data_IF_477450280437
#
_entry.id   IF_477450280437
#
_cell.length_a   1.000
_cell.length_b   1.000
_cell.length_c   1.000
_cell.angle_alpha   90.00
_cell.angle_beta   90.00
_cell.angle_gamma   90.00
#
_symmetry.space_group_name_H-M   'P 1'
#
loop_
_entity.id
_entity.type
_entity.pdbx_description
1 polymer ?
#
# COMPACT_ATOMS: atom_id res chain seq x y z
N UNK A 1 0.36 12.82 -30.88
CA UNK A 1 1.79 12.47 -30.51
C UNK A 1 2.85 13.70 -30.22
N UNK A 2 3.04 14.06 -28.95
CA UNK A 2 4.04 14.61 -28.00
C UNK A 2 3.59 15.03 -26.85
N UNK A 3 4.59 14.63 -25.96
CA UNK A 3 4.51 15.25 -24.25
C UNK A 3 3.73 14.12 -23.50
N UNK A 4 4.47 12.78 -23.72
CA UNK A 4 5.09 11.55 -22.14
C UNK A 4 6.17 11.77 -21.81
N UNK A 5 7.06 12.89 -22.61
CA UNK A 5 8.54 12.36 -22.24
C UNK A 5 8.84 13.38 -21.13
N UNK A 6 8.21 14.10 -20.84
CA UNK A 6 8.49 15.28 -20.32
C UNK A 6 8.23 15.50 -18.59
N UNK A 7 7.63 14.40 -17.74
CA UNK A 7 6.76 14.47 -16.62
C UNK A 7 8.05 13.78 -15.77
N UNK A 8 8.01 12.77 -16.49
CA UNK A 8 9.91 11.98 -15.88
C UNK A 8 10.90 13.18 -14.96
N UNK A 9 11.37 13.73 -16.62
CA UNK A 9 12.26 14.97 -16.25
C UNK A 9 11.76 15.85 -15.34
N UNK A 10 11.06 16.13 -14.97
CA UNK A 10 10.56 17.20 -13.50
C UNK A 10 10.53 16.72 -12.49
N UNK A 11 9.88 15.54 -12.48
CA UNK A 11 10.07 15.16 -10.98
C UNK A 11 11.48 14.78 -10.46
N UNK A 12 12.37 14.17 -11.60
CA UNK A 12 13.82 14.41 -11.37
C UNK A 12 14.72 15.34 -10.57
N UNK A 13 14.35 16.34 -11.51
CA UNK A 13 15.02 17.50 -11.32
C UNK A 13 13.96 18.13 -9.85
N UNK A 14 13.16 18.08 -9.49
CA UNK A 14 12.37 18.05 -7.96
C UNK A 14 13.15 17.29 -6.81
N UNK A 15 13.62 16.37 -7.01
CA UNK A 15 14.01 15.70 -6.47
C UNK A 15 15.68 15.99 -5.97
N UNK A 16 16.41 15.92 -7.04
CA UNK A 16 17.92 16.51 -7.41
C UNK A 16 17.59 18.04 -6.34
N UNK A 17 16.33 19.08 -6.77
CA UNK A 17 16.65 20.21 -6.21
C UNK A 17 16.12 20.08 -4.40
N UNK A 18 15.43 19.33 -3.78
CA UNK A 18 15.22 18.97 -2.37
C UNK A 18 16.67 18.08 -1.96
N UNK A 19 17.58 17.74 -2.60
CA UNK A 19 18.81 16.88 -2.19
C UNK A 19 20.05 17.95 -1.85
N UNK A 20 19.35 19.04 -2.65
CA UNK A 20 20.86 19.97 -2.39
C UNK A 20 20.38 21.05 -1.58
N UNK A 21 18.88 21.09 -0.97
CA UNK A 21 18.49 21.77 0.22
C UNK A 21 18.99 21.49 1.33
N UNK A 22 18.60 19.97 1.41
CA UNK A 22 18.90 18.94 2.95
C UNK A 22 20.56 19.34 3.25
N UNK A 23 21.38 18.74 1.84
CA UNK A 23 22.96 19.54 2.26
C UNK A 23 23.18 20.45 2.95
N UNK A 24 22.98 21.66 2.19
CA UNK A 24 23.01 22.93 3.07
C UNK A 24 22.36 23.14 4.18
N UNK A 25 21.33 22.43 4.97
CA UNK A 25 20.85 22.74 5.88
C UNK A 25 21.68 22.23 7.34
N UNK A 26 22.28 20.86 6.88
CA UNK A 26 23.40 19.93 7.49
C UNK A 26 24.34 20.78 7.80
N UNK A 27 25.42 21.55 6.62
CA UNK A 27 26.38 22.32 6.53
C UNK A 27 26.68 23.69 7.85
N UNK A 28 25.65 24.08 8.06
CA UNK A 28 25.46 25.01 8.86
C UNK A 28 25.52 25.18 10.09
N UNK A 29 24.94 23.74 10.71
CA UNK A 29 24.89 23.35 12.22
C UNK A 29 26.34 22.69 12.45
N UNK A 30 27.17 22.76 12.25
CA UNK A 30 28.36 21.75 12.10
C UNK A 30 29.33 23.36 12.43
N UNK A 31 29.22 24.22 12.05
CA UNK A 31 30.58 24.84 11.75
C UNK A 31 30.75 25.85 13.44
N UNK A 32 30.16 25.99 14.17
CA UNK A 32 30.14 26.47 15.64
C UNK A 32 31.36 25.89 16.68
N UNK A 33 31.34 25.07 16.26
CA UNK A 33 32.54 24.47 17.47
C UNK A 33 33.83 23.68 17.36
N UNK A 34 34.24 24.17 16.14
CA UNK A 34 36.19 23.73 15.57
C UNK A 34 36.44 25.00 15.59
N UNK A 35 36.77 25.78 16.80
CA UNK A 35 37.56 27.09 16.33
C UNK A 35 38.87 26.62 17.55
N UNK A 36 39.84 25.81 17.33
CA UNK A 36 41.35 25.50 18.19
C UNK A 36 42.10 24.61 17.41
N UNK A 37 43.25 24.29 17.13
CA UNK A 37 43.86 23.79 17.04
C UNK A 37 44.30 23.23 15.31
N UNK A 38 44.91 24.60 14.98
CA UNK A 38 45.66 24.25 13.55
C UNK A 38 47.28 23.63 14.10
N UNK A 39 47.74 23.41 12.99
CA UNK A 39 48.84 22.73 12.59
C UNK A 39 49.49 21.26 13.60
N UNK A 40 49.60 20.11 12.47
CA UNK A 40 50.80 20.02 12.32
C UNK A 40 50.45 18.63 10.95
N UNK A 41 50.82 18.78 9.74
CA UNK A 41 51.67 17.83 8.95
C UNK A 41 50.89 16.24 8.49
N UNK A 42 50.81 16.14 7.32
CA UNK A 42 51.15 14.82 6.54
C UNK A 42 50.17 13.54 6.86
N UNK A 43 48.78 13.50 6.39
CA UNK A 43 48.07 12.72 5.15
C UNK A 43 46.62 13.64 4.74
N UNK A 44 46.89 14.54 4.04
CA UNK A 44 45.80 14.93 3.19
C UNK A 44 45.83 14.85 1.97
N UNK A 45 44.83 13.01 2.21
CA UNK A 45 44.53 12.79 0.99
C UNK A 45 43.37 11.45 1.33
N UNK A 46 42.58 10.79 1.87
CA UNK A 46 41.92 9.73 2.23
C UNK A 46 40.65 10.24 2.97
N UNK A 47 39.81 11.29 3.26
CA UNK A 47 38.39 11.50 4.08
C UNK A 47 37.50 12.02 3.21
N UNK A 48 38.18 12.34 1.52
CA UNK A 48 36.93 13.18 0.68
C UNK A 48 35.85 12.11 -0.08
N UNK A 49 35.74 10.78 -0.27
CA UNK A 49 35.38 9.86 -0.77
C UNK A 49 33.92 9.45 0.20
N UNK A 50 32.58 9.61 -0.28
CA UNK A 50 32.41 8.91 -1.67
C UNK A 50 31.29 7.78 -1.29
N UNK A 51 30.23 8.01 -0.69
CA UNK A 51 28.92 6.91 -0.94
C UNK A 51 28.80 6.99 -2.14
N UNK A 52 29.26 5.83 -3.12
CA UNK A 52 28.93 4.98 -3.93
C UNK A 52 27.44 5.07 -4.46
N UNK A 53 26.75 5.36 -5.30
CA UNK A 53 25.43 5.13 -5.62
C UNK A 53 25.01 3.81 -5.45
N UNK A 54 25.94 3.14 -5.52
CA UNK A 54 25.71 1.26 -5.57
C UNK A 54 25.57 0.91 -3.99
N UNK A 55 26.26 1.52 -3.16
CA UNK A 55 26.49 1.10 -1.70
C UNK A 55 24.67 2.10 -0.77
N UNK A 56 24.55 3.18 -1.57
CA UNK A 56 23.15 3.97 -1.01
C UNK A 56 21.96 2.50 -1.08
N UNK A 57 21.98 2.18 -2.63
CA UNK A 57 21.19 1.23 -2.80
C UNK A 57 21.06 0.16 -1.99
N UNK A 58 22.27 -0.11 -1.87
CA UNK A 58 22.31 -1.39 -0.85
C UNK A 58 21.88 -1.49 0.47
N UNK A 59 21.99 -0.14 0.95
CA UNK A 59 21.34 0.12 2.28
C UNK A 59 19.29 -0.02 2.36
N UNK A 60 19.40 0.16 1.14
CA UNK A 60 17.49 -0.01 0.88
C UNK A 60 17.10 -1.40 0.96
N UNK A 61 17.99 -2.43 -0.66
CA UNK A 61 17.54 -3.54 -0.62
C UNK A 61 18.34 -4.42 -0.81
N UNK A 62 19.40 -4.29 -0.01
CA UNK A 62 20.78 -5.24 0.67
C UNK A 62 21.02 -5.12 1.75
N UNK A 63 20.14 -4.60 2.49
CA UNK A 63 20.82 -4.71 4.54
C UNK A 63 20.10 -5.86 5.16
N UNK A 64 21.21 -6.69 6.10
CA UNK A 64 21.37 -7.20 6.95
C UNK A 64 20.62 -6.70 7.91
N UNK A 65 20.56 -5.82 8.41
CA UNK A 65 19.81 -4.90 9.69
C UNK A 65 18.70 -5.01 9.26
N UNK A 66 18.04 -4.18 8.30
CA UNK A 66 16.96 -3.85 8.15
C UNK A 66 16.05 -5.09 7.72
N UNK A 67 16.64 -6.18 7.32
CA UNK A 67 16.20 -7.87 6.60
C UNK A 67 15.83 -8.54 8.06
N UNK A 68 16.30 -8.36 9.10
CA UNK A 68 16.79 -9.24 10.01
C UNK A 68 15.36 -7.86 11.35
N UNK A 69 15.37 -7.02 11.45
CA UNK A 69 14.50 -6.25 11.89
C UNK A 69 13.10 -6.65 11.52
N UNK A 70 12.74 -6.26 10.01
CA UNK A 70 11.94 -6.69 9.30
C UNK A 70 10.77 -8.05 9.92
N UNK A 71 11.56 -9.18 9.59
CA UNK A 71 11.37 -10.21 10.23
C UNK A 71 10.72 -10.68 11.45
N UNK A 72 11.54 -10.22 12.03
CA UNK A 72 11.24 -9.68 13.98
C UNK A 72 9.80 -9.46 13.82
N UNK A 73 9.56 -8.08 12.99
CA UNK A 73 8.57 -7.70 13.14
C UNK A 73 7.14 -8.06 12.72
N UNK A 74 7.59 -9.02 11.60
CA UNK A 74 6.36 -9.51 10.71
C UNK A 74 6.26 -10.61 11.91
N UNK A 75 7.17 -11.34 12.17
CA UNK A 75 7.01 -12.89 13.56
C UNK A 75 5.78 -11.94 14.87
N UNK A 76 6.44 -10.92 15.09
CA UNK A 76 5.46 -10.46 16.16
C UNK A 76 4.10 -10.04 15.87
N UNK A 77 4.03 -9.23 14.94
CA UNK A 77 2.03 -9.45 14.36
C UNK A 77 1.69 -10.43 13.84
N UNK A 78 2.67 -11.56 13.67
CA UNK A 78 2.13 -12.56 13.37
C UNK A 78 1.47 -13.29 14.75
N UNK A 79 2.00 -13.26 15.54
CA UNK A 79 2.06 -14.03 16.75
C UNK A 79 0.60 -12.87 17.33
N UNK A 80 0.87 -11.42 17.51
CA UNK A 80 -0.27 -10.84 17.45
C UNK A 80 -1.94 -11.15 17.35
N UNK A 81 -1.55 -11.74 16.17
CA UNK A 81 -2.73 -11.83 15.54
C UNK A 81 -2.94 -13.29 15.54
N UNK A 82 -2.29 -13.80 16.05
CA UNK A 82 -3.06 -15.50 16.51
C UNK A 82 -3.24 -15.38 18.05
N UNK A 83 -3.07 -14.50 18.87
CA UNK A 83 -3.85 -14.16 20.35
C UNK A 83 -4.51 -13.04 20.17
N UNK A 84 -5.24 -12.67 18.79
CA UNK A 84 -6.04 -11.86 18.97
C UNK A 84 -7.68 -12.63 19.86
N UNK A 85 -8.26 -11.01 19.84
CA UNK A 85 -9.77 -11.35 20.61
C UNK A 85 -10.37 -11.40 18.81
N UNK A 86 -10.38 -10.72 19.02
CA UNK A 86 -11.05 -10.69 17.16
C UNK A 86 -10.69 -11.99 16.13
N UNK A 87 -11.48 -13.12 16.29
CA UNK A 87 -10.84 -14.26 15.54
C UNK A 87 -11.33 -14.32 14.01
N UNK A 88 -11.04 -13.16 13.30
CA UNK A 88 -11.26 -12.93 11.80
C UNK A 88 -10.40 -12.99 10.72
N UNK A 89 -10.43 -13.40 9.63
CA UNK A 89 -11.75 -14.17 8.68
C UNK A 89 -12.03 -15.24 9.16
N UNK A 90 -12.99 -15.73 9.38
CA UNK A 90 -13.56 -17.25 9.43
C UNK A 90 -13.64 -17.49 8.23
N UNK A 91 -13.52 -18.28 7.95
CA UNK A 91 -13.07 -19.54 6.98
C UNK A 91 -14.87 -20.11 6.44
N UNK A 92 -14.57 -19.24 5.23
CA UNK A 92 -16.04 -19.86 4.67
C UNK A 92 -15.87 -20.58 3.53
N UNK A 93 -17.12 -20.93 2.63
CA UNK A 93 -16.79 -22.17 1.20
C UNK A 93 -15.81 -20.95 0.55
N UNK A 94 -16.79 -20.19 0.11
CA UNK A 94 -16.25 -18.73 -0.71
C UNK A 94 -14.76 -18.32 -0.26
N UNK A 95 -14.39 -18.20 0.79
CA UNK A 95 -12.52 -17.74 0.66
C UNK A 95 -11.96 -18.96 0.53
N UNK A 96 -12.34 -20.70 0.54
CA UNK A 96 -11.34 -21.77 -0.16
C UNK A 96 -11.33 -21.29 -1.84
N UNK A 97 -11.98 -20.92 -2.28
CA UNK A 97 -11.76 -20.54 -3.94
C UNK A 97 -11.03 -19.29 -4.03
N UNK A 98 -10.94 -18.34 -3.40
CA UNK A 98 -9.87 -17.60 -3.75
C UNK A 98 -8.93 -17.30 -3.23
N UNK A 99 -8.36 -18.32 -1.59
CA UNK A 99 -7.24 -17.75 -1.25
C UNK A 99 -6.48 -19.74 -1.08
N UNK A 100 -5.05 -19.18 -1.28
CA UNK A 100 -4.78 -20.57 -1.00
C UNK A 100 -4.44 -21.31 0.78
N UNK A 101 -5.17 -21.65 0.81
CA UNK A 101 -5.46 -22.08 2.61
C UNK A 101 -3.98 -22.50 2.71
N UNK A 102 -2.97 -23.31 2.02
CA UNK A 102 -2.04 -24.08 2.45
C UNK A 102 -0.82 -23.29 2.91
N UNK A 103 -1.03 -21.95 2.24
CA UNK A 103 -0.03 -20.57 3.05
C UNK A 103 -0.75 -20.16 4.26
N UNK A 104 -1.61 -20.85 5.06
CA UNK A 104 -2.15 -19.88 6.11
C UNK A 104 -2.47 -21.11 7.28
N UNK A 105 -2.32 -20.30 8.53
CA UNK A 105 -2.85 -21.73 9.80
C UNK A 105 -4.06 -21.42 10.06
N UNK A 106 -4.88 -22.61 9.94
CA UNK A 106 -6.32 -22.48 10.15
C UNK A 106 -5.92 -22.72 12.12
N UNK A 107 -7.30 -21.84 12.50
CA UNK A 107 -7.72 -22.42 14.10
C UNK A 107 -9.01 -22.36 14.40
N UNK A 108 -9.41 -23.21 15.17
CA UNK A 108 -10.58 -23.23 15.60
C UNK A 108 -11.00 -22.15 16.89
N UNK A 109 -12.28 -21.27 16.61
CA UNK A 109 -13.14 -20.04 17.74
C UNK A 109 -12.47 -20.96 18.75
N UNK A 110 -13.68 -21.96 19.30
CA UNK A 110 -14.10 -22.87 20.15
C UNK A 110 -13.34 -24.41 20.22
N UNK A 111 -13.44 -25.07 21.06
CA UNK A 111 -13.49 -26.48 21.10
C UNK A 111 -14.26 -27.16 20.80
N UNK A 112 -15.47 -26.44 20.61
CA UNK A 112 -17.00 -26.87 20.45
C UNK A 112 -17.64 -26.37 18.96
N UNK A 113 -17.00 -25.57 18.23
CA UNK A 113 -17.40 -25.34 17.19
C UNK A 113 -16.64 -25.59 16.06
N UNK A 114 -17.38 -26.00 14.65
CA UNK A 114 -17.03 -26.27 13.52
C UNK A 114 -16.41 -24.86 12.76
N UNK A 115 -16.41 -23.92 13.25
CA UNK A 115 -16.20 -22.20 12.74
C UNK A 115 -14.40 -22.19 13.06
N UNK A 116 -13.87 -22.02 11.86
CA UNK A 116 -11.98 -22.31 11.93
C UNK A 116 -12.28 -20.48 11.50
N UNK A 117 -10.93 -20.24 11.93
CA UNK A 117 -10.25 -19.10 10.87
C UNK A 117 -9.12 -18.99 10.73
N UNK A 118 -8.44 -18.46 9.83
CA UNK A 118 -7.20 -18.21 9.16
C UNK A 118 -6.52 -16.66 9.78
N UNK A 119 -4.96 -17.18 9.94
CA UNK A 119 -3.85 -16.24 9.97
C UNK A 119 -3.25 -16.93 9.25
N UNK A 120 -2.61 -16.00 8.53
CA UNK A 120 -1.49 -15.62 7.75
C UNK A 120 -0.18 -16.25 8.09
N UNK A 121 0.59 -17.20 7.42
CA UNK A 121 2.15 -17.57 7.76
C UNK A 121 3.23 -16.60 7.62
N UNK A 122 4.48 -16.99 7.59
CA UNK A 122 5.32 -16.42 7.10
C UNK A 122 5.71 -16.96 5.33
N UNK A 123 5.06 -17.54 4.78
CA UNK A 123 4.94 -18.47 3.64
C UNK A 123 3.95 -17.22 2.44
N UNK A 124 3.09 -16.81 3.66
CA UNK A 124 2.04 -16.17 2.91
C UNK A 124 2.62 -15.08 1.74
N UNK A 125 2.50 -15.46 0.64
CA UNK A 125 3.33 -13.39 -0.44
C UNK A 125 2.35 -12.34 -0.22
N UNK A 126 3.13 -11.33 -0.74
CA UNK A 126 2.28 -10.63 -0.47
C UNK A 126 1.03 -10.41 -1.23
N UNK A 127 0.62 -11.06 -2.48
CA UNK A 127 -0.76 -11.10 -2.76
C UNK A 127 -1.96 -12.20 -1.92
N UNK A 128 -1.84 -12.62 -1.10
CA UNK A 128 -1.94 -13.74 0.05
C UNK A 128 -2.34 -12.68 1.05
N UNK A 129 -1.75 -11.65 1.18
CA UNK A 129 -1.67 -11.02 2.46
C UNK A 129 -2.51 -9.79 1.76
N UNK A 130 -3.00 -9.43 0.50
CA UNK A 130 -3.43 -8.57 0.25
C UNK A 130 -5.08 -9.33 0.23
N UNK A 131 -5.25 -10.19 -0.59
CA UNK A 131 -6.69 -11.23 -0.11
C UNK A 131 -6.98 -11.41 1.19
N UNK A 132 -6.08 -11.39 1.96
CA UNK A 132 -6.41 -11.45 3.38
C UNK A 132 -7.00 -10.13 3.87
N UNK A 133 -6.45 -9.00 3.42
CA UNK A 133 -7.35 -7.80 4.08
C UNK A 133 -8.42 -7.60 3.68
N UNK A 134 -8.89 -8.23 2.16
CA UNK A 134 -9.98 -7.82 2.03
C UNK A 134 -11.08 -8.77 2.80
N UNK A 135 -10.64 -10.44 2.79
CA UNK A 135 -11.88 -10.94 3.45
C UNK A 135 -11.34 -10.72 4.89
N UNK A 136 -11.03 -9.88 5.88
CA UNK A 136 -10.97 -9.19 6.95
C UNK A 136 -11.63 -8.24 7.10
N UNK A 137 -11.42 -6.74 6.07
CA UNK A 137 -12.25 -5.69 5.88
C UNK A 137 -13.91 -6.26 5.28
N UNK A 138 -14.09 -7.42 4.72
CA UNK A 138 -15.26 -7.58 4.42
C UNK A 138 -16.48 -7.89 6.13
N UNK A 139 -15.31 -8.66 6.54
CA UNK A 139 -16.21 -9.77 7.72
C UNK A 139 -16.08 -8.33 9.04
N UNK A 140 -15.15 -7.58 9.43
CA UNK A 140 -15.49 -6.27 10.18
C UNK A 140 -16.69 -5.48 9.46
N UNK A 141 -16.46 -5.26 8.25
CA UNK A 141 -17.83 -4.31 8.21
C UNK A 141 -19.59 -5.02 8.71
N UNK A 142 -19.32 -6.13 8.42
CA UNK A 142 -20.47 -7.23 9.24
C UNK A 142 -20.74 -7.14 10.42
N UNK A 143 -19.44 -7.03 10.82
CA UNK A 143 -20.02 -7.58 12.29
C UNK A 143 -19.84 -5.49 13.35
N UNK A 144 -19.54 -4.95 12.74
CA UNK A 144 -19.18 -3.83 13.20
C UNK A 144 -19.90 -3.06 13.94
N UNK A 145 -19.66 -3.09 15.45
CA UNK A 145 -20.69 -1.82 16.57
C UNK A 145 -19.30 -1.00 17.16
N UNK A 146 -20.16 0.22 17.75
CA UNK A 146 -19.66 1.06 18.43
C UNK A 146 -18.60 0.62 19.52
N UNK A 147 -18.69 -0.47 20.44
CA UNK A 147 -18.13 -1.34 21.30
C UNK A 147 -17.25 -1.96 20.96
N UNK A 148 -16.92 -2.37 20.24
CA UNK A 148 -15.47 -3.02 19.36
C UNK A 148 -14.83 -2.61 17.96
N UNK A 149 -15.19 -1.01 17.95
CA UNK A 149 -15.00 0.14 17.24
C UNK A 149 -13.40 0.17 16.94
N UNK A 150 -12.63 0.19 18.17
CA UNK A 150 -11.23 0.12 18.58
C UNK A 150 -9.92 -0.90 17.86
N UNK A 151 -11.08 -2.36 18.17
CA UNK A 151 -9.90 -2.98 18.13
C UNK A 151 -10.34 -3.32 16.54
N UNK A 152 -11.57 -2.96 15.90
CA UNK A 152 -11.27 -3.46 14.70
C UNK A 152 -10.48 -2.36 13.74
N UNK A 153 -10.01 -1.16 14.36
CA UNK A 153 -9.24 -0.45 13.69
C UNK A 153 -8.26 -0.91 13.91
N UNK A 154 -7.53 -1.35 15.30
CA UNK A 154 -5.99 -2.12 15.28
C UNK A 154 -5.78 -3.38 14.45
N UNK A 155 -7.14 -4.01 14.71
CA UNK A 155 -6.77 -5.04 13.50
C UNK A 155 -6.03 -4.89 12.08
N UNK A 156 -7.14 -3.82 11.41
CA UNK A 156 -7.03 -3.20 10.26
C UNK A 156 -5.59 -2.40 10.21
N UNK A 157 -4.83 -1.25 11.31
CA UNK A 157 -3.58 -1.06 11.48
C UNK A 157 -2.46 -2.08 11.00
N UNK A 158 -2.28 -2.90 11.96
CA UNK A 158 -1.85 -4.29 12.03
C UNK A 158 -1.85 -5.01 10.60
N UNK A 159 -2.88 -5.33 10.20
CA UNK A 159 -2.88 -6.33 8.75
C UNK A 159 -2.17 -5.47 7.50
N UNK A 160 -2.58 -4.06 7.26
CA UNK A 160 -1.48 -3.18 6.62
C UNK A 160 -0.30 -3.04 6.90
N UNK A 161 0.51 -2.77 7.97
CA UNK A 161 1.57 -3.40 8.40
C UNK A 161 1.92 -3.80 8.17
N UNK A 162 1.23 -5.47 8.04
CA UNK A 162 2.06 -6.87 7.41
C UNK A 162 1.91 -6.63 5.96
N UNK A 163 1.11 -5.90 5.44
CA UNK A 163 1.07 -6.08 3.82
C UNK A 163 2.78 -5.26 3.52
N UNK A 164 2.49 -4.02 4.22
CA UNK A 164 3.86 -3.03 3.87
C UNK A 164 5.58 -3.76 4.46
N UNK A 165 5.27 -4.72 5.69
CA UNK A 165 6.29 -5.52 5.58
C UNK A 165 6.66 -6.53 4.65
N UNK A 166 5.92 -7.28 3.84
CA UNK A 166 5.58 -8.02 3.02
C UNK A 166 6.24 -7.70 1.68
N UNK A 167 6.03 -6.21 1.21
CA UNK A 167 6.42 -5.79 0.04
C UNK A 167 7.36 -5.49 0.21
N UNK A 168 8.24 -4.83 1.49
CA UNK A 168 9.65 -4.46 1.43
C UNK A 168 10.58 -5.20 2.00
N UNK A 169 9.90 -6.85 2.13
CA UNK A 169 11.25 -7.52 2.69
C UNK A 169 10.99 -8.64 0.76
N UNK A 170 10.60 -8.33 -0.35
CA UNK A 170 10.58 -9.18 -1.43
C UNK A 170 11.83 -8.34 -2.02
N UNK A 171 12.44 -7.59 -2.01
CA UNK A 171 13.93 -7.00 -2.75
C UNK A 171 14.63 -7.56 -1.96
N UNK A 172 14.68 -7.57 -0.43
CA UNK A 172 15.85 -7.53 0.35
C UNK A 172 15.91 -9.66 0.56
N UNK A 173 15.10 -10.19 -0.01
CA UNK A 173 15.18 -11.41 0.32
C UNK A 173 15.63 -12.32 -1.20
N UNK A 174 15.32 -11.29 -2.54
CA UNK A 174 15.82 -11.61 -3.85
C UNK A 174 17.59 -11.56 -3.73
N UNK A 175 17.63 -10.18 -3.39
CA UNK A 175 19.02 -9.88 -3.06
C UNK A 175 20.15 -10.87 -2.32
N UNK A 176 19.27 -11.48 -1.26
CA UNK A 176 19.80 -12.43 -0.32
C UNK A 176 20.49 -13.29 -1.17
N UNK A 177 18.92 -13.96 -1.92
CA UNK A 177 19.59 -15.31 -2.75
C UNK A 177 20.25 -15.07 -3.75
N UNK A 178 20.55 -14.13 -4.21
CA UNK A 178 20.91 -14.00 -5.94
C UNK A 178 22.48 -12.83 -5.62
N UNK A 179 22.42 -11.93 -5.41
CA UNK A 179 23.69 -11.05 -4.81
C UNK A 179 23.27 -10.14 -5.71
N UNK A 180 22.34 -10.02 -6.63
CA UNK A 180 22.29 -9.31 -7.24
C UNK A 180 20.98 -8.00 -7.76
N UNK A 181 21.72 -6.90 -7.39
CA UNK A 181 20.73 -5.23 -7.29
C UNK A 181 19.61 -5.49 -8.45
N UNK A 182 20.19 -5.92 -9.91
CA UNK A 182 18.79 -5.07 -11.08
C UNK A 182 17.37 -6.47 -10.57
N UNK A 183 18.18 -7.92 -10.04
CA UNK A 183 17.16 -8.68 -10.61
C UNK A 183 16.27 -8.62 -9.08
N UNK A 184 16.88 -7.64 -7.61
CA UNK A 184 15.85 -7.53 -6.62
C UNK A 184 15.17 -7.12 -7.15
N UNK A 185 15.17 -5.53 -7.52
CA UNK A 185 14.51 -4.40 -8.42
C UNK A 185 13.35 -5.09 -9.52
N UNK A 186 13.83 -5.88 -10.05
CA UNK A 186 12.87 -6.12 -11.22
C UNK A 186 11.82 -7.21 -10.50
N UNK A 187 12.38 -7.96 -9.61
CA UNK A 187 11.18 -8.81 -8.38
C UNK A 187 10.49 -7.92 -7.63
N UNK A 188 10.88 -6.88 -7.28
CA UNK A 188 9.73 -5.66 -6.24
C UNK A 188 9.17 -5.31 -7.86
N UNK A 189 9.41 -4.82 -8.80
CA UNK A 189 8.76 -4.55 -9.92
C UNK A 189 7.36 -5.22 -10.61
N UNK A 190 7.98 -6.65 -10.59
CA UNK A 190 6.73 -7.24 -10.87
C UNK A 190 5.60 -7.52 -9.83
N UNK A 191 5.44 -7.10 -8.57
CA UNK A 191 4.23 -6.89 -8.14
C UNK A 191 3.58 -6.52 -8.52
N UNK A 192 3.46 -5.21 -9.28
CA UNK A 192 2.82 -4.06 -9.63
C UNK A 192 2.46 -4.42 -11.04
N UNK A 193 3.71 -4.92 -11.76
CA UNK A 193 3.32 -5.05 -13.09
C UNK A 193 2.60 -6.65 -13.28
N UNK A 194 1.24 -6.30 -13.10
CA UNK A 194 0.38 -7.87 -12.97
C UNK A 194 0.93 -9.13 -14.04
N UNK A 195 0.62 -10.11 -13.00
CA UNK A 195 0.80 -11.41 -14.08
C UNK A 195 -0.02 -11.66 -15.11
N UNK A 196 -1.19 -11.26 -14.98
CA UNK A 196 -2.69 -11.24 -15.40
C UNK A 196 -3.43 -10.67 -16.56
N UNK A 197 -2.09 -9.30 -16.87
CA UNK A 197 -2.61 -8.51 -18.28
C UNK A 197 -3.66 -8.90 -19.10
N UNK A 198 -2.87 -10.24 -19.67
CA UNK A 198 -3.86 -11.10 -20.66
C UNK A 198 -5.11 -11.58 -20.37
N UNK A 199 -5.69 -11.88 -19.14
CA UNK A 199 -6.91 -11.67 -18.38
C UNK A 199 -8.15 -11.01 -18.27
N UNK A 200 -7.67 -9.80 -17.74
CA UNK A 200 -8.29 -8.49 -17.32
C UNK A 200 -8.69 -7.64 -18.72
N UNK A 201 -9.36 -8.05 -19.71
CA UNK A 201 -9.21 -7.44 -21.01
C UNK A 201 -10.60 -6.38 -20.75
N UNK A 202 -11.20 -5.74 -20.01
CA UNK A 202 -12.02 -5.16 -19.60
C UNK A 202 -11.46 -4.31 -18.56
N UNK A 203 -11.42 -2.71 -18.80
CA UNK A 203 -11.38 -1.61 -17.60
C UNK A 203 -12.62 -1.95 -16.83
N UNK A 204 -12.32 -2.14 -15.61
CA UNK A 204 -13.47 -1.75 -14.57
C UNK A 204 -14.54 -1.01 -15.46
N UNK A 205 -13.75 0.21 -15.54
CA UNK A 205 -15.26 1.32 -16.29
C UNK A 205 -15.82 1.04 -17.37
N UNK A 206 -15.44 0.25 -17.89
CA UNK A 206 -15.26 -0.81 -19.59
C UNK A 206 -15.09 0.71 -19.90
N UNK A 207 -15.17 1.10 -21.07
CA UNK A 207 -14.28 2.29 -22.16
C UNK A 207 -14.24 3.39 -21.80
N UNK A 208 -13.22 3.73 -21.14
CA UNK A 208 -12.94 5.48 -20.41
C UNK A 208 -13.60 6.33 -21.44
N UNK A 209 -13.21 6.04 -22.50
CA UNK A 209 -13.92 7.24 -23.93
C UNK A 209 -15.23 7.76 -23.31
N UNK A 210 -16.02 6.54 -23.57
CA UNK A 210 -17.41 6.98 -23.51
C UNK A 210 -17.85 6.79 -22.20
N UNK A 211 -17.45 6.34 -20.64
CA UNK A 211 -17.70 6.92 -19.68
C UNK A 211 -16.87 8.24 -19.43
N UNK A 212 -16.09 9.08 -19.19
CA UNK A 212 -15.62 10.56 -19.34
C UNK A 212 -16.49 11.30 -20.14
N UNK A 213 -16.66 10.83 -21.62
CA UNK A 213 -17.90 11.82 -22.35
C UNK A 213 -19.04 11.87 -22.06
N UNK A 214 -19.88 11.08 -21.22
CA UNK A 214 -20.90 11.07 -20.67
C UNK A 214 -20.70 11.96 -19.72
N UNK A 215 -20.01 11.73 -18.52
CA UNK A 215 -19.54 12.53 -17.39
C UNK A 215 -19.84 13.71 -17.54
N UNK A 216 -18.55 14.45 -18.49
CA UNK A 216 -18.75 15.65 -19.18
C UNK A 216 -20.19 16.05 -19.50
N UNK A 217 -20.52 15.36 -20.83
CA UNK A 217 -21.81 15.67 -21.17
C UNK A 217 -23.17 16.20 -19.27
N UNK A 218 -22.83 15.45 -18.88
CA UNK A 218 -23.91 15.64 -17.52
C UNK A 218 -23.65 16.59 -16.82
N UNK A 219 -22.48 16.85 -16.67
CA UNK A 219 -21.83 17.62 -15.81
C UNK A 219 -22.03 19.11 -16.63
N UNK A 220 -22.20 19.30 -18.25
CA UNK A 220 -22.13 20.29 -18.46
C UNK A 220 -23.88 20.68 -18.73
N UNK A 221 -25.01 19.61 -18.81
CA UNK A 221 -26.26 19.44 -18.75
C UNK A 221 -26.69 20.28 -17.39
N UNK A 222 -26.18 19.63 -15.81
CA UNK A 222 -26.64 20.48 -14.86
C UNK A 222 -26.22 22.12 -14.49
N UNK A 223 -24.81 22.31 -15.17
CA UNK A 223 -24.27 23.91 -14.86
C UNK A 223 -25.17 24.92 -15.90
N UNK A 224 -25.62 24.10 -16.74
CA UNK A 224 -26.84 25.12 -17.59
C UNK A 224 -28.43 25.15 -17.88
N UNK A 225 -28.50 24.01 -16.74
CA UNK A 225 -29.75 24.02 -16.47
C UNK A 225 -30.23 25.12 -15.64
N UNK A 226 -31.66 25.91 -15.91
CA UNK A 226 -31.57 27.00 -15.01
C UNK A 226 -32.59 26.49 -13.49
N UNK A 227 -33.02 25.36 -13.44
CA UNK A 227 -33.93 25.03 -12.44
C UNK A 227 -33.04 24.35 -11.37
N UNK A 228 -31.76 24.02 -11.54
CA UNK A 228 -31.14 23.66 -10.45
C UNK A 228 -30.43 25.04 -9.71
N UNK A 229 -30.78 25.02 -8.64
CA UNK A 229 -30.21 26.02 -8.21
C UNK A 229 -28.49 25.46 -7.19
N UNK A 230 -28.77 24.70 -6.83
CA UNK A 230 -27.16 24.13 -6.03
C UNK A 230 -26.18 23.43 -7.11
N UNK A 231 -25.85 23.51 -8.12
CA UNK A 231 -24.99 22.81 -9.25
C UNK A 231 -24.19 21.50 -8.75
N UNK A 232 -23.50 22.20 -7.56
CA UNK A 232 -22.70 21.28 -6.90
C UNK A 232 -23.10 20.20 -5.96
N UNK A 233 -23.95 20.05 -5.49
CA UNK A 233 -24.82 19.07 -4.84
C UNK A 233 -25.48 18.20 -5.40
N UNK A 234 -26.34 18.80 -6.87
CA UNK A 234 -26.96 17.94 -8.20
C UNK A 234 -25.74 17.15 -8.43
N UNK A 235 -24.75 17.37 -8.86
CA UNK A 235 -23.51 16.70 -9.15
C UNK A 235 -23.05 15.31 -8.07
N UNK A 236 -22.75 16.17 -7.25
CA UNK A 236 -22.71 14.70 -6.50
C UNK A 236 -24.00 13.47 -5.45
N UNK A 237 -25.07 14.08 -5.23
CA UNK A 237 -25.66 13.69 -4.55
C UNK A 237 -26.67 13.35 -5.36
N UNK A 238 -26.82 13.52 -6.68
CA UNK A 238 -27.73 13.54 -7.45
C UNK A 238 -29.30 13.89 -7.32
N UNK A 239 -30.19 12.87 -7.58
CA UNK A 239 -31.88 13.10 -7.35
C UNK A 239 -32.09 12.10 -6.65
N UNK A 240 -31.25 11.88 -5.76
CA UNK A 240 -31.60 10.90 -4.12
C UNK A 240 -31.44 11.43 -2.93
N UNK A 241 -32.52 11.73 -2.32
CA UNK A 241 -32.34 11.47 -1.07
C UNK A 241 -31.97 9.74 -0.38
N UNK A 242 -30.24 9.97 -0.07
CA UNK A 242 -30.17 8.53 0.21
C UNK A 242 -30.23 8.38 1.70
N UNK A 243 -31.03 7.48 2.40
CA UNK A 243 -30.90 7.30 3.82
C UNK A 243 -29.41 5.92 4.17
N UNK A 244 -28.69 6.91 4.01
CA UNK A 244 -27.49 6.56 4.18
C UNK A 244 -27.23 6.30 5.31
N UNK A 245 -27.25 6.76 6.31
CA UNK A 245 -26.90 7.40 7.54
C UNK A 245 -26.42 6.55 8.54
N UNK A 246 -27.71 5.55 8.68
CA UNK A 246 -27.76 4.42 9.69
C UNK A 246 -27.10 2.78 8.66
N UNK A 247 -26.57 2.31 8.08
CA UNK A 247 -25.76 1.92 7.66
C UNK A 247 -24.70 1.03 8.33
N UNK A 248 -24.44 0.27 8.24
CA UNK A 248 -22.99 -0.44 9.31
C UNK A 248 -21.08 -0.15 8.68
N UNK A 249 -21.88 0.04 7.40
CA UNK A 249 -21.23 0.78 6.17
C UNK A 249 -20.12 1.76 5.99
N UNK A 250 -21.34 2.77 6.61
CA UNK A 250 -21.08 4.07 6.60
C UNK A 250 -19.94 5.21 6.94
N UNK A 251 -19.04 4.39 7.98
CA UNK A 251 -17.72 4.35 7.96
C UNK A 251 -16.29 4.09 7.32
N UNK A 252 -16.98 3.14 6.33
CA UNK A 252 -15.66 2.27 5.66
C UNK A 252 -16.19 3.26 4.22
N UNK A 253 -14.72 3.33 3.12
CA UNK A 253 -15.16 3.39 2.07
C UNK A 253 -15.83 2.67 1.04
N UNK A 254 -16.19 1.27 1.29
CA UNK A 254 -16.34 0.34 0.98
C UNK A 254 -17.71 -0.54 1.57
N UNK A 255 -18.23 -1.01 0.80
CA UNK A 255 -19.58 -2.40 1.61
C UNK A 255 -18.72 -3.96 1.82
N UNK A 256 -19.57 -4.94 2.09
CA UNK A 256 -18.85 -5.94 2.24
C UNK A 256 -18.45 -6.52 1.05
N UNK A 257 -18.76 -6.22 -0.24
CA UNK A 257 -18.70 -6.85 -1.31
C UNK A 257 -16.98 -7.19 -1.69
N UNK A 258 -16.13 -8.15 -1.67
CA UNK A 258 -14.72 -7.99 -2.37
C UNK A 258 -14.68 -7.90 -3.22
N UNK A 259 -15.42 -8.10 -4.25
CA UNK A 259 -15.02 -7.79 -5.89
C UNK A 259 -14.88 -6.24 -5.77
N UNK A 260 -16.04 -5.28 -5.58
CA UNK A 260 -15.47 -4.05 -5.49
C UNK A 260 -14.52 -3.47 -4.77
N UNK A 261 -13.81 -4.04 -3.91
CA UNK A 261 -12.53 -3.68 -3.22
C UNK A 261 -11.38 -3.95 -4.43
N UNK A 262 -11.24 -5.26 -4.89
CA UNK A 262 -10.81 -5.76 -5.69
C UNK A 262 -10.75 -4.83 -7.24
N UNK A 263 -11.98 -4.01 -7.82
CA UNK A 263 -12.21 -3.76 -8.68
C UNK A 263 -11.55 -2.03 -8.31
N UNK A 264 -11.13 -1.66 -7.14
CA UNK A 264 -10.69 -0.41 -7.03
C UNK A 264 -9.82 -0.78 -7.11
N UNK A 265 -8.67 -1.74 -6.41
CA UNK A 265 -7.35 -2.31 -6.78
C UNK A 265 -7.07 -2.48 -8.34
N UNK A 266 -7.47 -2.83 -8.77
CA UNK A 266 -7.74 -2.60 -10.41
C UNK A 266 -7.86 -0.96 -11.46
N UNK A 267 -8.72 -0.74 -10.90
CA UNK A 267 -8.78 1.01 -11.72
C UNK A 267 -7.99 1.40 -10.75
N UNK A 268 -6.84 1.21 -10.04
CA UNK A 268 -5.87 2.30 -9.10
C UNK A 268 -4.32 1.67 -9.89
N UNK A 269 -4.65 0.64 -10.46
CA UNK A 269 -3.11 -0.01 -11.01
C UNK A 269 -3.33 0.21 -12.45
N UNK A 270 -4.43 0.30 -12.93
CA UNK A 270 -5.00 0.78 -14.44
C UNK A 270 -4.32 2.03 -14.81
N UNK A 271 -4.28 2.75 -13.98
CA UNK A 271 -3.80 4.49 -13.86
C UNK A 271 -2.51 4.86 -13.25
N UNK A 272 -1.67 3.28 -12.88
CA UNK A 272 -0.16 3.60 -12.33
C UNK A 272 -0.46 3.94 -10.93
N UNK A 273 -1.41 4.04 -10.05
CA UNK A 273 -1.66 4.36 -8.94
C UNK A 273 -1.48 3.21 -7.59
N UNK A 274 -1.28 1.98 -8.40
CA UNK A 274 -1.04 0.77 -6.92
C UNK A 274 -0.55 1.10 -6.31
N UNK A 275 1.27 1.52 -6.25
CA UNK A 275 1.99 1.79 -5.16
C UNK A 275 1.05 2.76 -3.80
N UNK A 276 0.56 3.66 -4.02
CA UNK A 276 -0.28 4.52 -3.56
C UNK A 276 -1.56 3.72 -2.72
N UNK A 277 -2.27 3.35 -3.54
CA UNK A 277 -3.69 2.31 -3.03
C UNK A 277 -3.06 1.27 -2.04
N UNK A 278 -1.88 0.64 -2.54
CA UNK A 278 -1.52 -0.26 -1.74
C UNK A 278 -0.90 0.49 -0.18
N UNK A 279 -0.09 1.20 0.24
CA UNK A 279 0.76 1.99 1.26
C UNK A 279 -0.25 2.61 2.03
N UNK A 280 -0.99 3.67 1.23
CA UNK A 280 -1.23 4.26 1.52
C UNK A 280 -0.68 5.78 1.82
N UNK A 281 -1.02 7.09 2.31
CA UNK A 281 -0.17 8.17 2.13
C UNK A 281 0.93 8.10 3.61
N UNK A 282 1.23 7.37 4.05
CA UNK A 282 2.79 6.72 4.70
C UNK A 282 3.81 7.57 4.14
N UNK A 283 4.34 8.24 5.18
CA UNK A 283 5.48 9.22 4.93
C UNK A 283 6.93 8.52 4.86
N UNK A 284 7.07 7.31 5.47
CA UNK A 284 8.51 6.79 5.60
C UNK A 284 8.37 5.00 4.70
#
# INVERSE_FOLDING_TARGET
MASFLKTPVIILVLFLYLHEKVLCSINENENETISQYENQNENVNQTLNGYDNIDQLKFMIGNDELHKNLTILEKLILESLEKDKLKYPVLKQEIEQFLDISKFKKKNITDTNDETYIIPTVQSNFDDIVKYEHFIKRQLIEIYNSDISDIIKKKIFIVRTLKTIKLMLIPLNSYKQNNDLKTALEELNNVFISKDNEEKTISPIGDPVTFFRNLLFRVYDIKQSHEIQNKADAIILGDNKIDVMDSNDFFFTTNSNVNFMETLDDITNQYGLGLINHLGSHLI
#
